data_IF_935841039268
#
_entry.id   IF_935841039268
#
_cell.length_a   1.000
_cell.length_b   1.000
_cell.length_c   1.000
_cell.angle_alpha   90.00
_cell.angle_beta   90.00
_cell.angle_gamma   90.00
#
_symmetry.space_group_name_H-M   'P 1'
#
loop_
_entity.id
_entity.type
_entity.pdbx_description
1 polymer ?
#
# COMPACT_ATOMS: atom_id res chain seq x y z
N UNK A 1 -7.91 8.77 8.53
CA UNK A 1 -7.75 7.73 7.82
C UNK A 1 -5.75 7.20 8.19
N UNK A 2 -5.03 8.44 8.72
CA UNK A 2 -3.69 7.74 9.43
C UNK A 2 -3.34 7.05 10.31
N UNK A 3 -4.65 7.44 11.82
CA UNK A 3 -4.47 6.74 12.77
C UNK A 3 -4.92 5.31 12.61
N UNK A 4 -6.19 4.91 11.95
CA UNK A 4 -6.68 3.52 11.14
C UNK A 4 -5.49 2.94 10.51
N UNK A 5 -4.77 3.71 9.49
CA UNK A 5 -3.27 3.13 8.62
C UNK A 5 -2.74 2.32 9.82
N UNK A 6 -2.13 2.85 10.91
CA UNK A 6 -1.02 2.86 11.79
C UNK A 6 -1.38 1.75 12.36
N UNK A 7 -3.01 1.84 13.31
CA UNK A 7 -3.29 0.11 13.24
C UNK A 7 -3.35 -0.51 12.58
N UNK A 8 -3.68 -0.82 11.01
CA UNK A 8 -3.49 -2.03 10.56
C UNK A 8 -2.20 -2.67 10.47
N UNK A 9 -1.46 -1.86 10.26
CA UNK A 9 -0.01 -2.27 10.29
C UNK A 9 0.64 -2.38 11.52
N UNK A 10 0.35 -1.89 12.59
CA UNK A 10 0.72 -2.96 13.81
C UNK A 10 0.49 -4.14 14.05
N UNK A 11 -0.75 -4.56 13.93
CA UNK A 11 -1.04 -5.60 13.75
C UNK A 11 -0.06 -6.66 13.32
N UNK A 12 0.32 -6.92 12.19
CA UNK A 12 0.81 -7.72 11.13
C UNK A 12 2.96 -7.56 12.14
N UNK A 13 2.99 -6.69 12.34
CA UNK A 13 4.31 -6.34 13.60
C UNK A 13 4.23 -6.87 15.01
N UNK A 14 2.62 -7.20 15.69
CA UNK A 14 2.85 -7.83 16.43
C UNK A 14 3.30 -9.32 16.08
N UNK A 15 3.44 -10.12 15.32
CA UNK A 15 3.41 -11.31 14.98
C UNK A 15 5.01 -12.03 15.33
N UNK A 16 6.02 -10.95 15.52
CA UNK A 16 7.67 -11.01 15.22
C UNK A 16 7.55 -11.36 17.45
N UNK A 17 6.29 -10.31 17.64
CA UNK A 17 6.50 -10.51 19.58
C UNK A 17 5.82 -11.70 20.06
N UNK A 18 4.99 -11.74 19.45
CA UNK A 18 4.02 -13.15 19.96
C UNK A 18 5.02 -14.04 19.95
N UNK A 19 5.64 -14.52 18.59
CA UNK A 19 6.69 -15.83 18.15
C UNK A 19 7.32 -15.72 19.79
N UNK A 20 8.28 -14.44 20.10
CA UNK A 20 9.08 -14.48 20.76
C UNK A 20 8.61 -14.44 21.92
N UNK A 21 7.30 -14.29 22.51
CA UNK A 21 6.47 -14.85 23.67
C UNK A 21 6.33 -16.02 23.62
N UNK A 22 5.96 -16.96 22.98
CA UNK A 22 5.62 -18.32 22.41
C UNK A 22 6.62 -18.75 22.94
N UNK A 23 8.09 -18.64 22.39
CA UNK A 23 8.81 -19.87 22.47
C UNK A 23 9.52 -19.52 23.52
N UNK A 24 9.89 -18.09 23.62
CA UNK A 24 10.63 -17.91 25.02
C UNK A 24 10.02 -18.06 26.41
N UNK A 25 8.84 -17.95 26.06
CA UNK A 25 7.97 -17.95 27.94
C UNK A 25 7.20 -19.21 28.12
N UNK A 26 6.80 -19.71 26.58
CA UNK A 26 5.79 -21.01 27.21
C UNK A 26 6.78 -22.50 26.45
N UNK A 27 7.46 -22.01 25.45
CA UNK A 27 8.05 -23.72 24.99
C UNK A 27 9.43 -23.84 25.65
N UNK A 28 10.40 -22.67 25.93
CA UNK A 28 11.22 -22.81 26.24
C UNK A 28 11.26 -23.56 27.23
N UNK A 29 12.67 -24.31 27.76
CA UNK A 29 12.46 -25.30 28.90
C UNK A 29 13.01 -24.70 30.26
N UNK A 30 13.44 -23.30 30.07
CA UNK A 30 13.97 -22.26 31.31
C UNK A 30 12.28 -21.80 31.44
N UNK A 31 11.55 -21.90 30.85
CA UNK A 31 9.99 -21.30 31.27
C UNK A 31 9.15 -22.16 32.56
N UNK A 32 9.79 -23.21 32.96
CA UNK A 32 9.58 -23.35 34.18
C UNK A 32 7.72 -24.15 34.59
N UNK A 33 7.13 -24.40 33.19
CA UNK A 33 5.95 -24.25 33.16
C UNK A 33 5.23 -25.75 33.40
N UNK A 34 4.17 -25.95 33.48
CA UNK A 34 3.03 -27.73 33.47
C UNK A 34 3.13 -27.80 32.25
N UNK A 35 2.77 -28.66 31.34
CA UNK A 35 2.33 -28.65 30.56
C UNK A 35 0.88 -28.62 29.93
N UNK A 36 0.39 -29.11 30.86
CA UNK A 36 -1.27 -28.43 30.86
C UNK A 36 -1.76 -26.67 31.47
N UNK A 37 -0.30 -26.03 31.82
CA UNK A 37 -0.13 -25.00 32.00
C UNK A 37 0.21 -23.88 30.98
N UNK A 38 1.23 -24.54 29.81
CA UNK A 38 1.81 -24.10 28.63
C UNK A 38 0.68 -24.44 27.51
N UNK A 39 0.10 -25.70 27.41
CA UNK A 39 -1.01 -25.82 26.30
C UNK A 39 -2.01 -24.32 26.77
N UNK A 40 -2.94 -24.23 28.01
CA UNK A 40 -3.38 -23.06 28.05
C UNK A 40 -2.82 -21.80 28.01
N UNK A 41 -2.00 -21.60 28.16
CA UNK A 41 -1.69 -20.29 27.96
C UNK A 41 -0.98 -20.25 26.25
N UNK A 42 -0.54 -21.52 25.49
CA UNK A 42 -0.41 -21.02 24.06
C UNK A 42 -2.12 -21.27 23.61
N UNK A 43 -3.26 -21.72 23.68
CA UNK A 43 -4.12 -21.73 23.37
C UNK A 43 -4.78 -20.16 23.27
N UNK A 44 -4.37 -19.23 24.80
CA UNK A 44 -5.11 -18.31 25.16
C UNK A 44 -4.14 -17.42 23.75
N UNK A 45 -3.36 -17.47 23.78
CA UNK A 45 -1.96 -16.36 22.41
C UNK A 45 -2.94 -16.71 21.25
N UNK A 46 -2.27 -18.01 20.67
CA UNK A 46 -3.22 -18.25 19.53
C UNK A 46 -4.22 -17.74 19.08
N UNK A 47 -4.99 -18.00 20.29
CA UNK A 47 -6.81 -18.13 20.18
C UNK A 47 -7.07 -16.62 19.85
N UNK A 48 -6.33 -15.52 20.85
CA UNK A 48 -5.70 -13.96 20.93
C UNK A 48 -6.02 -13.50 19.57
N UNK A 49 -4.88 -14.41 19.10
CA UNK A 49 -3.87 -13.82 17.80
C UNK A 49 -4.60 -14.29 16.48
N UNK A 50 -5.55 -15.26 16.84
CA UNK A 50 -6.53 -15.50 15.59
C UNK A 50 -7.86 -14.59 15.77
N UNK A 51 -8.27 -14.37 16.77
CA UNK A 51 -9.48 -13.35 16.82
C UNK A 51 -8.84 -12.26 16.41
N UNK A 52 -7.83 -11.26 16.70
CA UNK A 52 -7.19 -10.27 16.54
C UNK A 52 -7.17 -10.26 14.80
N UNK A 53 -6.41 -11.04 14.12
CA UNK A 53 -6.46 -11.25 12.92
C UNK A 53 -7.55 -11.42 11.98
N UNK A 54 -8.92 -12.37 12.57
CA UNK A 54 -10.34 -12.80 11.97
C UNK A 54 -10.99 -11.44 11.70
N UNK A 55 -11.32 -11.52 13.20
CA UNK A 55 -12.54 -10.26 13.46
C UNK A 55 -11.91 -8.84 13.80
N UNK A 56 -11.01 -8.57 13.85
CA UNK A 56 -10.39 -7.02 14.19
C UNK A 56 -9.50 -6.03 13.04
N UNK A 57 -8.65 -7.22 12.40
CA UNK A 57 -8.24 -6.59 11.41
C UNK A 57 -8.96 -6.57 10.25
N UNK A 58 -10.43 -7.10 9.27
CA UNK A 58 -11.12 -6.67 8.55
C UNK A 58 -12.23 -5.47 8.94
N UNK A 59 -12.63 -5.10 9.82
CA UNK A 59 -13.23 -3.98 9.85
C UNK A 59 -11.91 -2.96 9.82
N UNK A 60 -10.94 -2.80 10.58
CA UNK A 60 -10.00 -1.73 10.64
C UNK A 60 -9.69 -1.81 9.06
N UNK A 61 -9.39 -2.78 8.60
CA UNK A 61 -9.36 -2.41 6.69
C UNK A 61 -9.88 -2.24 6.15
N UNK A 62 -11.82 -2.58 6.26
CA UNK A 62 -12.55 -1.44 5.38
C UNK A 62 -12.95 -0.38 5.60
N UNK A 63 -13.04 -0.05 7.37
CA UNK A 63 -12.57 1.43 7.57
C UNK A 63 -11.34 2.03 6.82
N UNK A 64 -10.44 1.78 6.71
CA UNK A 64 -9.55 2.26 6.31
C UNK A 64 -9.52 2.46 4.78
N UNK A 65 -10.24 1.51 3.90
CA UNK A 65 -10.63 1.79 2.52
C UNK A 65 -11.46 2.23 2.36
N UNK A 66 -12.58 2.52 3.30
CA UNK A 66 -13.73 3.38 2.73
C UNK A 66 -13.32 5.02 3.11
N UNK A 67 -12.61 5.30 4.16
CA UNK A 67 -12.34 6.85 4.35
C UNK A 67 -11.24 7.26 3.58
N UNK A 68 -10.25 6.49 2.72
CA UNK A 68 -9.32 6.76 2.31
C UNK A 68 -9.94 6.91 0.29
N UNK A 69 -11.16 5.77 0.24
CA UNK A 69 -12.46 6.61 -1.13
C UNK A 69 -12.62 7.51 -0.70
N UNK A 70 -13.58 7.55 0.71
CA UNK A 70 -14.15 9.33 0.75
C UNK A 70 -13.37 10.05 -0.08
N UNK A 71 -11.93 10.31 1.50
CA UNK A 71 -10.86 11.82 0.83
C UNK A 71 -11.07 11.83 -0.29
N UNK A 72 -10.28 10.84 -1.20
CA UNK A 72 -9.72 10.71 -2.71
C UNK A 72 -10.94 11.38 -3.55
N UNK A 73 -12.61 10.56 -3.07
CA UNK A 73 -13.41 11.49 -4.61
C UNK A 73 -13.88 12.86 -3.74
N UNK A 74 -13.14 13.11 -2.39
CA UNK A 74 -13.86 14.46 -2.31
C UNK A 74 -12.70 15.40 -2.74
N UNK A 75 -11.28 15.62 -2.72
CA UNK A 75 -10.13 15.68 -3.68
C UNK A 75 -10.23 15.65 -5.09
N UNK A 76 -11.23 14.58 -5.46
CA UNK A 76 -11.52 14.79 -7.16
C UNK A 76 -12.78 15.77 -7.47
N UNK A 77 -13.63 15.47 -6.72
CA UNK A 77 -14.74 16.41 -6.79
C UNK A 77 -14.15 17.93 -6.65
N UNK A 78 -13.13 18.58 -5.56
CA UNK A 78 -12.44 19.65 -5.74
C UNK A 78 -12.22 20.04 -6.62
N UNK A 79 -11.22 19.37 -7.30
CA UNK A 79 -10.23 19.59 -8.47
C UNK A 79 -11.34 20.01 -9.77
N UNK A 80 -12.21 18.82 -10.05
CA UNK A 80 -13.07 19.06 -10.73
C UNK A 80 -13.98 20.65 -11.09
N UNK A 81 -14.72 20.68 -9.83
CA UNK A 81 -14.89 21.91 -9.73
C UNK A 81 -13.90 23.09 -9.77
N UNK A 82 -13.04 23.39 -9.57
CA UNK A 82 -11.57 24.22 -10.19
C UNK A 82 -11.57 24.48 -11.78
N UNK A 83 -11.39 23.21 -12.11
CA UNK A 83 -11.07 23.21 -13.28
C UNK A 83 -12.28 23.57 -14.82
N UNK A 84 -13.61 23.31 -13.85
CA UNK A 84 -14.86 23.65 -14.48
C UNK A 84 -14.97 25.10 -14.64
N UNK A 85 -14.48 25.83 -13.54
CA UNK A 85 -14.95 27.40 -13.13
C UNK A 85 -13.96 28.01 -14.10
N UNK A 86 -12.53 27.17 -14.06
CA UNK A 86 -11.56 28.46 -14.90
C UNK A 86 -11.81 27.83 -17.01
N UNK A 87 -12.51 26.67 -16.93
CA UNK A 87 -13.01 26.61 -18.14
C UNK A 87 -13.97 27.42 -18.27
N UNK A 88 -15.05 27.94 -17.71
CA UNK A 88 -16.13 28.35 -17.99
C UNK A 88 -15.43 30.06 -17.95
N UNK A 89 -14.31 30.46 -17.98
CA UNK A 89 -13.60 31.80 -17.64
C UNK A 89 -12.95 32.09 -19.11
N UNK A 90 -12.71 31.06 -20.03
CA UNK A 90 -11.83 30.97 -20.96
C UNK A 90 -12.97 31.41 -22.09
N UNK A 91 -12.29 31.98 -23.35
CA UNK A 91 -12.64 33.28 -24.44
C UNK A 91 -13.33 31.66 -25.29
N UNK A 92 -14.70 32.43 -25.53
CA UNK A 92 -15.31 31.67 -27.28
C UNK A 92 -14.09 31.11 -28.29
N UNK A 93 -13.17 32.12 -28.24
CA UNK A 93 -12.04 31.97 -29.45
C UNK A 93 -11.56 30.96 -29.07
N UNK A 94 -11.00 30.57 -27.70
CA UNK A 94 -10.55 29.10 -27.45
C UNK A 94 -11.07 27.47 -27.60
N UNK A 95 -12.55 28.04 -27.76
CA UNK A 95 -13.38 26.97 -27.95
C UNK A 95 -13.54 26.75 -30.07
N UNK A 96 -13.53 27.43 -30.30
CA UNK A 96 -13.30 27.87 -31.41
C UNK A 96 -12.30 27.19 -32.45
N UNK A 97 -11.42 27.16 -31.54
CA UNK A 97 -10.10 26.52 -32.27
C UNK A 97 -9.54 25.17 -31.40
N UNK A 98 -10.39 25.13 -30.26
CA UNK A 98 -9.94 23.79 -29.60
C UNK A 98 -11.38 22.83 -29.76
N UNK A 99 -11.22 21.79 -29.97
CA UNK A 99 -12.17 20.30 -29.64
C UNK A 99 -12.65 20.65 -28.55
N UNK A 100 -13.93 20.59 -27.61
CA UNK A 100 -14.63 20.91 -26.99
C UNK A 100 -14.58 19.21 -26.00
N UNK A 101 -14.59 18.27 -26.88
CA UNK A 101 -14.82 16.84 -26.34
C UNK A 101 -12.97 16.43 -25.80
N UNK A 102 -12.13 16.88 -26.71
CA UNK A 102 -10.89 16.69 -25.95
C UNK A 102 -10.19 17.29 -25.00
N UNK A 103 -11.15 18.64 -24.69
CA UNK A 103 -10.98 19.49 -23.15
C UNK A 103 -11.35 18.12 -22.53
N UNK A 104 -12.88 18.09 -22.49
CA UNK A 104 -13.11 17.15 -21.76
C UNK A 104 -13.04 15.71 -21.36
N UNK A 105 -12.12 15.33 -22.05
CA UNK A 105 -11.94 13.61 -22.07
C UNK A 105 -10.33 14.14 -21.16
N UNK A 106 -9.34 14.96 -21.68
CA UNK A 106 -8.34 15.78 -20.76
C UNK A 106 -8.74 15.76 -19.52
N UNK A 107 -9.47 16.62 -18.90
CA UNK A 107 -10.26 16.73 -17.95
C UNK A 107 -10.38 15.46 -16.65
N UNK A 108 -11.40 14.69 -17.86
CA UNK A 108 -12.32 13.36 -16.78
C UNK A 108 -10.51 12.95 -16.39
N UNK A 109 -9.69 12.28 -17.67
CA UNK A 109 -8.75 11.20 -17.03
C UNK A 109 -7.87 11.68 -16.32
N UNK A 110 -7.33 13.27 -16.81
CA UNK A 110 -5.84 13.91 -16.17
C UNK A 110 -6.45 13.95 -14.48
N UNK A 111 -7.32 14.37 -14.18
CA UNK A 111 -7.66 13.92 -12.81
C UNK A 111 -8.04 12.86 -12.24
N UNK A 112 -8.40 11.92 -12.94
CA UNK A 112 -8.23 10.87 -12.28
C UNK A 112 -6.91 9.85 -12.27
N UNK A 113 -6.08 10.38 -13.54
CA UNK A 113 -4.14 9.91 -13.01
C UNK A 113 -4.25 10.46 -11.50
N UNK A 114 -4.64 11.86 -11.57
CA UNK A 114 -4.39 12.21 -10.05
C UNK A 114 -4.52 11.94 -9.26
N UNK A 115 -5.88 11.40 -9.23
CA UNK A 115 -6.14 10.51 -7.90
C UNK A 115 -5.65 9.72 -7.74
N UNK A 116 -5.26 8.70 -8.77
CA UNK A 116 -4.27 7.51 -8.38
C UNK A 116 -3.01 7.65 -8.04
N UNK A 117 -2.48 8.62 -8.77
CA UNK A 117 -0.96 9.22 -7.97
C UNK A 117 -1.48 9.57 -6.57
N UNK A 118 -2.63 10.42 -5.96
CA UNK A 118 -2.55 10.91 -4.30
C UNK A 118 -2.75 9.72 -3.75
N UNK A 119 -3.94 8.71 -4.13
CA UNK A 119 -4.25 7.98 -3.37
C UNK A 119 -3.06 6.18 -3.21
N UNK A 120 -2.02 6.03 -4.07
CA UNK A 120 -1.19 4.84 -4.57
C UNK A 120 0.20 5.95 -3.77
N UNK A 121 0.46 7.06 -4.57
CA UNK A 121 1.21 7.64 -3.54
C UNK A 121 1.79 8.08 -2.65
N UNK A 122 1.03 9.60 -2.05
CA UNK A 122 1.34 10.13 -1.27
C UNK A 122 0.51 9.13 0.23
N UNK A 123 -0.30 8.54 0.53
CA UNK A 123 -1.43 8.02 1.60
C UNK A 123 -0.42 6.61 1.68
N UNK A 124 -0.16 5.71 0.93
CA UNK A 124 0.50 4.23 1.28
C UNK A 124 2.27 4.81 1.59
N UNK A 125 2.75 5.66 0.88
CA UNK A 125 4.10 6.00 1.31
C UNK A 125 4.71 6.54 3.07
N UNK A 126 3.36 7.38 2.95
CA UNK A 126 3.89 7.68 4.77
C UNK A 126 4.05 6.58 5.35
N UNK A 127 2.86 5.63 4.81
CA UNK A 127 2.31 4.35 6.15
C UNK A 127 3.23 3.53 5.89
N UNK A 128 4.06 3.44 4.66
CA UNK A 128 4.82 2.71 4.45
C UNK A 128 6.47 2.90 5.17
N UNK A 129 6.48 4.54 5.45
CA UNK A 129 7.79 4.75 5.88
C UNK A 129 7.47 4.45 7.54
N UNK A 130 6.47 4.77 7.57
CA UNK A 130 6.20 4.53 9.07
C UNK A 130 5.96 3.12 9.94
N UNK A 131 5.70 2.31 8.56
CA UNK A 131 5.90 0.78 9.35
C UNK A 131 7.46 0.19 9.51
N UNK A 132 7.78 0.96 8.60
CA UNK A 132 9.22 0.41 8.25
C UNK A 132 9.94 0.85 9.26
N UNK A 133 10.23 1.99 9.94
CA UNK A 133 10.70 2.64 11.23
C UNK A 133 10.00 2.02 12.36
N UNK A 134 8.67 1.69 12.45
CA UNK A 134 8.32 0.77 13.70
C UNK A 134 8.54 -0.63 13.86
N UNK A 135 8.87 -1.14 12.87
CA UNK A 135 9.60 -2.57 12.36
C UNK A 135 11.03 -2.35 13.04
N UNK A 136 12.08 -2.04 12.39
CA UNK A 136 13.28 -1.51 13.00
C UNK A 136 13.36 -1.22 14.51
N UNK A 137 12.55 -0.33 15.01
CA UNK A 137 12.33 -0.14 16.34
C UNK A 137 11.92 -1.62 17.56
N UNK A 138 11.28 -2.00 16.82
CA UNK A 138 10.86 -3.66 17.25
C UNK A 138 11.76 -4.76 16.96
N UNK A 139 12.46 -4.57 15.73
CA UNK A 139 14.09 -5.22 15.40
C UNK A 139 14.79 -5.53 16.62
N UNK A 140 15.37 -4.17 16.84
CA UNK A 140 16.39 -4.10 17.50
C UNK A 140 15.75 -4.49 19.04
N UNK A 141 14.80 -3.90 19.55
CA UNK A 141 14.38 -4.28 21.09
C UNK A 141 14.48 -5.88 21.01
N UNK A 142 14.62 -6.69 19.93
CA UNK A 142 14.24 -8.43 19.59
C UNK A 142 16.17 -8.94 19.44
N UNK A 143 16.68 -8.38 18.84
CA UNK A 143 17.53 -8.78 18.52
C UNK A 143 18.91 -7.57 17.62
N UNK A 144 19.64 -6.70 18.54
CA UNK A 144 20.61 -5.85 17.46
C UNK A 144 21.55 -6.83 16.13
N UNK A 145 22.26 -7.94 16.70
CA UNK A 145 23.34 -8.54 15.34
C UNK A 145 22.14 -8.77 14.30
N UNK A 146 21.15 -9.59 14.46
CA UNK A 146 20.17 -10.08 13.80
C UNK A 146 19.36 -8.63 13.02
N UNK A 147 19.36 -7.76 13.23
CA UNK A 147 18.76 -6.46 12.89
C UNK A 147 19.39 -6.05 11.71
N UNK A 148 20.95 -5.65 12.14
CA UNK A 148 22.11 -5.77 11.55
C UNK A 148 22.20 -6.07 10.27
N UNK A 149 21.83 -7.58 10.04
CA UNK A 149 22.53 -8.55 9.31
C UNK A 149 20.74 -8.50 8.37
N UNK A 150 19.99 -7.95 8.69
CA UNK A 150 18.50 -8.03 7.88
C UNK A 150 18.60 -6.52 6.98
N UNK A 151 18.76 -5.27 7.95
CA UNK A 151 19.30 -4.28 6.89
C UNK A 151 20.32 -3.98 6.18
N UNK A 152 21.41 -4.93 6.23
CA UNK A 152 22.41 -5.12 5.02
C UNK A 152 22.16 -6.16 3.99
N UNK A 153 20.72 -6.91 4.06
CA UNK A 153 20.52 -7.07 3.23
C UNK A 153 19.66 -6.85 2.09
N UNK A 154 18.80 -5.44 2.95
CA UNK A 154 18.01 -4.52 1.56
C UNK A 154 18.42 -4.02 0.38
N UNK A 155 20.15 -3.85 0.69
CA UNK A 155 20.84 -2.68 -0.29
C UNK A 155 20.72 -4.23 -1.42
N UNK A 156 21.28 -5.12 -0.85
CA UNK A 156 21.01 -6.31 -2.34
C UNK A 156 19.63 -6.83 -2.96
N UNK A 157 18.46 -6.34 -1.57
CA UNK A 157 17.12 -6.30 -2.39
C UNK A 157 17.06 -5.47 -3.93
N UNK A 158 17.06 -4.31 -3.02
CA UNK A 158 17.17 -2.89 -3.58
C UNK A 158 17.57 -3.10 -5.32
N UNK A 159 19.09 -3.78 -5.28
CA UNK A 159 20.00 -3.37 -6.53
C UNK A 159 19.23 -4.86 -7.57
N UNK A 160 18.93 -6.43 -6.89
CA UNK A 160 17.77 -7.38 -7.52
C UNK A 160 16.75 -6.58 -8.32
N UNK A 161 15.92 -5.75 -7.63
CA UNK A 161 15.01 -5.17 -7.87
C UNK A 161 14.78 -3.89 -9.04
N UNK A 162 15.95 -3.23 -8.68
CA UNK A 162 16.13 -2.21 -9.56
C UNK A 162 16.84 -3.15 -11.08
N UNK A 163 17.75 -4.10 -11.00
CA UNK A 163 18.19 -4.90 -12.28
C UNK A 163 16.87 -5.57 -12.80
N UNK A 164 15.68 -6.33 -12.21
CA UNK A 164 14.55 -6.52 -13.08
C UNK A 164 13.79 -5.79 -13.73
N UNK A 165 13.26 -4.66 -12.72
CA UNK A 165 12.51 -3.29 -13.41
C UNK A 165 12.95 -3.04 -14.61
N UNK A 166 14.34 -2.45 -14.73
CA UNK A 166 14.88 -2.22 -16.01
C UNK A 166 14.06 -3.68 -17.19
N UNK A 167 14.51 -4.69 -16.94
CA UNK A 167 14.11 -5.80 -18.02
C UNK A 167 12.51 -5.80 -18.36
N UNK A 168 11.94 -5.95 -16.86
CA UNK A 168 10.45 -5.69 -17.15
C UNK A 168 9.86 -4.85 -17.73
N UNK A 169 10.18 -3.54 -17.94
CA UNK A 169 10.16 -2.38 -18.34
C UNK A 169 9.73 -2.33 -20.12
N UNK A 170 10.96 -2.83 -20.34
CA UNK A 170 11.62 -2.81 -22.17
C UNK A 170 10.30 -4.24 -22.17
N UNK A 171 10.36 -5.20 -21.50
CA UNK A 171 9.28 -6.40 -21.89
C UNK A 171 7.55 -5.62 -22.21
N UNK A 172 7.41 -4.76 -21.32
CA UNK A 172 6.10 -4.42 -21.54
C UNK A 172 6.05 -3.43 -22.10
N UNK A 173 6.88 -2.55 -22.73
CA UNK A 173 6.84 -1.24 -23.83
C UNK A 173 7.06 -2.22 -25.33
N UNK A 174 7.69 -3.36 -25.21
CA UNK A 174 7.27 -4.25 -26.94
C UNK A 174 5.83 -4.54 -26.65
N UNK A 175 5.36 -5.45 -25.77
CA UNK A 175 4.33 -5.59 -25.93
C UNK A 175 3.52 -5.02 -26.31
N UNK A 176 3.54 -3.26 -25.29
CA UNK A 176 2.14 -2.58 -25.97
C UNK A 176 2.73 -2.37 -27.11
N UNK A 177 3.65 -2.09 -27.78
CA UNK A 177 3.98 -1.90 -29.37
C UNK A 177 3.38 -2.76 -30.34
N UNK A 178 3.64 -4.28 -29.74
CA UNK A 178 2.55 -5.40 -30.68
C UNK A 178 1.30 -5.14 -30.61
N UNK A 179 1.04 -5.04 -29.20
CA UNK A 179 -0.69 -4.88 -28.85
C UNK A 179 -1.32 -3.57 -30.22
N UNK A 180 -0.41 -2.44 -29.75
CA UNK A 180 -0.66 -1.48 -30.74
C UNK A 180 -0.89 -1.59 -32.36
N UNK A 181 0.20 -2.48 -32.97
CA UNK A 181 0.38 -2.88 -33.90
C UNK A 181 -0.97 -3.78 -34.34
N UNK A 182 -1.34 -4.96 -33.54
CA UNK A 182 -2.67 -5.56 -33.74
C UNK A 182 -3.74 -4.70 -33.88
N UNK A 183 -3.76 -3.65 -33.15
CA UNK A 183 -5.04 -2.78 -33.40
C UNK A 183 -5.24 -2.00 -34.79
N UNK A 184 -3.99 -1.49 -34.83
CA UNK A 184 -3.97 -0.99 -36.08
C UNK A 184 -4.46 -1.51 -37.59
N UNK A 185 -3.86 -3.28 -37.83
CA UNK A 185 -4.51 -4.02 -38.41
C UNK A 185 -6.09 -4.48 -37.98
N UNK A 186 -6.73 -4.25 -36.88
CA UNK A 186 -8.06 -4.21 -37.29
C UNK A 186 -9.00 -3.34 -37.16
N UNK A 187 -8.12 -2.31 -36.99
CA UNK A 187 -8.84 -0.78 -37.97
C UNK A 187 -9.05 -0.66 -39.05
N UNK A 188 -7.67 -1.24 -39.85
CA UNK A 188 -7.72 -1.21 -41.07
C UNK A 188 -8.75 -2.21 -42.15
N UNK A 189 -9.14 -2.79 -41.24
CA UNK A 189 -9.92 -3.79 -42.29
C UNK A 189 -11.78 -3.26 -41.52
#
# INVERSE_FOLDING_TARGET
TILIGIIKFAIPLFMPLLMKIIIDGIISPDAGLSPEEATRQLFLWVGGTMLLFFVIRPPVEYYRQYYAQYVSNKILYDIREVLYSQLQKLSLSYYANTRAGEVISRVINDVEQTRNFVMIGLMNVWLDIATILIAIVIMLTMDVPLTIVTLLALPFYGFSVKHFFGKLRDLTRKRSQSLADVQSYLDER
#
